data_IF_484347479964
#
_entry.id   IF_484347479964
#
_cell.length_a   1.000
_cell.length_b   1.000
_cell.length_c   1.000
_cell.angle_alpha   90.00
_cell.angle_beta   90.00
_cell.angle_gamma   90.00
#
_symmetry.space_group_name_H-M   'P 1'
#
loop_
_entity.id
_entity.type
_entity.pdbx_description
1 polymer ?
#
# COMPACT_ATOMS: atom_id res chain seq x y z
N UNK A 1 24.95 -47.05 -61.71
CA UNK A 1 24.23 -46.47 -60.13
C UNK A 1 25.22 -47.67 -59.30
N UNK A 2 25.91 -46.88 -58.50
CA UNK A 2 26.60 -47.47 -56.93
C UNK A 2 26.84 -45.86 -56.21
N UNK A 3 25.75 -45.77 -55.43
CA UNK A 3 25.18 -44.39 -54.49
C UNK A 3 26.66 -45.15 -52.78
N UNK A 4 27.28 -44.30 -52.54
CA UNK A 4 27.95 -44.55 -51.46
C UNK A 4 27.10 -43.62 -50.40
N UNK A 5 26.86 -44.13 -49.29
CA UNK A 5 26.44 -44.11 -47.95
C UNK A 5 26.88 -43.58 -46.86
N UNK A 6 27.67 -42.82 -46.53
CA UNK A 6 27.81 -42.11 -44.95
C UNK A 6 26.42 -41.92 -44.26
N UNK A 7 26.95 -42.06 -43.07
CA UNK A 7 25.89 -42.05 -42.46
C UNK A 7 26.70 -41.45 -40.63
N UNK A 8 26.71 -39.93 -40.59
CA UNK A 8 27.03 -39.66 -39.15
C UNK A 8 26.00 -38.65 -38.72
N UNK A 9 26.16 -39.17 -37.51
CA UNK A 9 25.94 -38.06 -36.06
C UNK A 9 24.60 -37.17 -36.21
N UNK A 10 24.02 -37.33 -35.65
CA UNK A 10 22.38 -36.87 -35.34
C UNK A 10 22.32 -37.01 -33.37
N UNK A 11 22.44 -35.72 -32.71
CA UNK A 11 22.50 -35.66 -31.09
C UNK A 11 22.92 -34.17 -30.95
N UNK A 12 22.74 -33.01 -30.96
CA UNK A 12 23.15 -31.95 -30.96
C UNK A 12 21.87 -31.09 -31.47
N UNK A 13 20.64 -30.43 -30.41
CA UNK A 13 19.53 -29.81 -30.52
C UNK A 13 18.61 -29.56 -29.62
N UNK A 14 18.68 -29.96 -28.24
CA UNK A 14 18.67 -29.96 -27.19
C UNK A 14 19.04 -28.74 -25.72
N UNK A 15 19.87 -28.29 -26.17
CA UNK A 15 21.07 -27.77 -25.49
C UNK A 15 20.37 -26.58 -25.06
N UNK A 16 19.79 -26.00 -26.35
CA UNK A 16 20.14 -24.24 -26.81
C UNK A 16 18.80 -23.26 -26.24
N UNK A 17 17.35 -24.43 -25.35
CA UNK A 17 16.44 -23.60 -24.93
C UNK A 17 16.57 -23.45 -23.14
N UNK A 18 17.40 -23.88 -22.58
CA UNK A 18 17.82 -23.84 -21.43
C UNK A 18 18.41 -21.87 -20.92
N UNK A 19 19.55 -21.89 -21.75
CA UNK A 19 19.86 -20.52 -21.75
C UNK A 19 19.82 -19.27 -21.31
N UNK A 20 18.27 -19.32 -22.31
CA UNK A 20 17.67 -17.79 -23.18
C UNK A 20 16.37 -18.01 -21.39
N UNK A 21 16.35 -18.92 -20.17
CA UNK A 21 15.24 -19.01 -19.24
C UNK A 21 15.97 -18.43 -18.54
N UNK A 22 17.30 -18.33 -18.25
CA UNK A 22 18.50 -18.08 -17.15
C UNK A 22 18.43 -16.66 -16.97
N UNK A 23 18.28 -16.28 -18.69
CA UNK A 23 18.79 -15.15 -19.27
C UNK A 23 17.96 -13.88 -18.55
N UNK A 24 16.42 -14.28 -18.69
CA UNK A 24 15.39 -13.66 -18.24
C UNK A 24 15.03 -13.07 -16.92
N UNK A 25 15.52 -14.58 -16.09
CA UNK A 25 15.17 -14.70 -14.45
C UNK A 25 16.29 -13.64 -13.77
N UNK A 26 17.19 -13.88 -14.45
CA UNK A 26 18.40 -12.90 -13.44
C UNK A 26 18.00 -11.49 -13.99
N UNK A 27 17.49 -10.85 -15.35
CA UNK A 27 17.35 -9.85 -15.75
C UNK A 27 16.06 -9.10 -14.25
N UNK A 28 15.09 -10.05 -13.98
CA UNK A 28 14.13 -9.23 -13.47
C UNK A 28 14.48 -9.64 -11.54
N UNK A 29 14.76 -10.57 -11.41
CA UNK A 29 15.57 -9.93 -9.87
C UNK A 29 16.79 -8.55 -9.71
N UNK A 30 17.42 -8.80 -11.01
CA UNK A 30 18.46 -7.38 -11.02
C UNK A 30 17.89 -6.30 -11.04
N UNK A 31 16.52 -6.17 -11.67
CA UNK A 31 15.58 -5.24 -11.94
C UNK A 31 15.07 -4.23 -10.49
N UNK A 32 14.21 -5.76 -9.72
CA UNK A 32 13.77 -5.36 -8.59
C UNK A 32 14.67 -5.24 -7.49
N UNK A 33 16.41 -5.63 -7.95
CA UNK A 33 16.98 -4.98 -6.65
C UNK A 33 17.01 -3.64 -6.43
N UNK A 34 17.64 -3.12 -7.85
CA UNK A 34 17.41 -1.64 -8.52
C UNK A 34 16.42 -0.72 -7.37
N UNK A 35 14.92 -1.43 -8.08
CA UNK A 35 13.65 -0.49 -7.62
C UNK A 35 13.82 -0.51 -6.02
N UNK A 36 14.33 -1.50 -5.13
CA UNK A 36 14.31 -1.70 -3.92
C UNK A 36 15.40 -0.88 -3.09
N UNK A 37 16.52 -0.38 -3.89
CA UNK A 37 17.71 0.47 -3.43
C UNK A 37 16.14 2.39 -2.94
N UNK A 38 16.73 2.44 -1.74
CA UNK A 38 15.54 3.95 -1.43
C UNK A 38 15.18 3.56 0.29
N UNK A 39 14.35 4.24 0.74
CA UNK A 39 13.84 4.48 1.81
C UNK A 39 12.41 4.11 2.27
N UNK A 40 12.00 2.68 2.25
CA UNK A 40 11.03 2.30 2.67
C UNK A 40 10.07 2.40 3.74
N UNK A 41 8.41 2.29 3.77
CA UNK A 41 8.22 2.51 4.90
C UNK A 41 7.79 0.91 5.11
N UNK A 42 7.89 -0.01 6.74
CA UNK A 42 7.59 -1.15 6.85
C UNK A 42 6.57 -1.12 7.74
N UNK A 43 5.14 -1.38 7.73
CA UNK A 43 4.15 -1.15 8.17
C UNK A 43 3.24 -2.36 8.62
N UNK A 44 2.09 -2.45 9.90
CA UNK A 44 1.21 -2.95 9.92
C UNK A 44 0.31 -2.48 8.76
N UNK A 45 -1.06 -3.45 8.48
CA UNK A 45 -1.65 -3.43 7.62
C UNK A 45 -2.72 -2.00 7.86
N UNK A 46 -2.88 -2.06 9.04
CA UNK A 46 -3.55 -0.52 9.40
C UNK A 46 -3.02 0.76 9.58
N UNK A 47 -1.36 0.55 9.55
CA UNK A 47 -0.39 1.29 9.74
C UNK A 47 -0.22 2.27 11.27
N UNK A 48 -0.92 1.60 12.01
CA UNK A 48 -0.94 1.81 13.28
C UNK A 48 0.77 1.59 14.01
N UNK A 49 1.38 0.96 13.30
CA UNK A 49 2.63 0.76 13.81
C UNK A 49 3.62 0.84 12.40
N UNK A 50 4.61 1.72 12.41
CA UNK A 50 5.55 1.97 11.45
C UNK A 50 7.11 1.90 11.47
N UNK A 51 7.63 1.93 10.69
CA UNK A 51 9.39 0.97 10.64
C UNK A 51 9.52 1.80 9.45
N UNK A 52 10.92 2.62 9.10
CA UNK A 52 11.66 3.51 7.61
C UNK A 52 12.89 2.37 7.85
N UNK A 53 13.33 1.86 7.42
CA UNK A 53 13.77 0.96 6.62
C UNK A 53 14.67 1.58 5.43
N UNK A 54 16.09 1.65 5.19
CA UNK A 54 16.82 2.67 4.20
C UNK A 54 17.54 1.24 3.58
N UNK A 55 17.40 0.61 2.19
CA UNK A 55 17.69 -0.33 1.33
C UNK A 55 19.21 0.20 0.59
N UNK A 56 20.27 -0.57 1.20
CA UNK A 56 21.36 -0.23 0.51
C UNK A 56 21.83 -1.32 -0.61
N UNK A 57 22.55 -0.85 -1.63
CA UNK A 57 22.93 -1.93 -2.78
C UNK A 57 24.36 -2.48 -2.14
N UNK A 58 24.68 -1.96 -1.25
CA UNK A 58 26.23 -2.76 -0.49
C UNK A 58 25.76 -3.82 0.11
N UNK A 59 27.27 -5.08 -0.45
CA UNK A 59 27.26 -6.63 0.14
C UNK A 59 27.07 -6.56 1.14
N UNK A 60 26.33 -7.23 1.73
CA UNK A 60 27.19 -7.90 3.19
C UNK A 60 27.59 -9.50 2.98
N UNK A 61 27.85 -10.06 4.11
CA UNK A 61 28.42 -11.48 3.97
C UNK A 61 26.88 -12.61 3.51
N UNK A 62 25.85 -11.93 4.10
CA UNK A 62 24.79 -12.36 4.27
C UNK A 62 23.50 -12.00 3.05
N UNK A 63 23.72 -10.88 2.37
CA UNK A 63 22.71 -9.98 1.32
C UNK A 63 23.57 -8.98 1.19
N UNK A 64 22.26 -7.88 1.28
CA UNK A 64 22.29 -6.67 1.42
C UNK A 64 22.58 -5.89 2.07
N UNK A 65 23.18 -4.48 2.16
CA UNK A 65 23.11 -3.73 3.89
C UNK A 65 21.76 -2.93 3.95
N UNK A 66 21.05 -3.06 4.52
CA UNK A 66 20.15 -1.89 5.31
C UNK A 66 20.56 -1.22 6.17
N UNK A 67 19.37 -0.39 6.81
CA UNK A 67 19.64 0.66 7.90
C UNK A 67 17.97 0.60 8.31
N UNK A 68 17.87 0.54 9.38
CA UNK A 68 16.66 0.63 10.44
C UNK A 68 16.58 2.09 11.23
N UNK A 69 15.59 2.21 11.01
CA UNK A 69 15.59 3.95 12.21
C UNK A 69 15.19 3.24 13.66
N UNK A 70 16.31 4.22 14.22
CA UNK A 70 16.51 3.99 16.04
C UNK A 70 14.53 3.29 16.21
N UNK A 71 13.85 3.99 15.93
CA UNK A 71 12.34 3.52 16.98
C UNK A 71 11.47 2.24 16.13
N UNK A 72 12.45 1.30 15.08
CA UNK A 72 11.59 0.37 14.47
C UNK A 72 11.79 -1.03 15.57
N UNK A 73 12.35 -1.31 16.15
CA UNK A 73 12.63 -2.30 17.32
C UNK A 73 11.88 -1.80 18.32
N UNK A 74 11.05 -0.72 18.71
CA UNK A 74 9.97 -0.74 19.70
C UNK A 74 8.93 -0.70 18.65
N UNK A 75 8.51 -0.21 17.45
CA UNK A 75 7.38 0.00 16.89
C UNK A 75 6.91 -1.69 16.31
N UNK A 76 8.17 -2.74 15.79
CA UNK A 76 8.28 -3.53 14.79
C UNK A 76 8.97 -4.77 15.57
N UNK A 77 8.76 -5.76 16.81
CA UNK A 77 9.35 -5.83 17.49
C UNK A 77 10.79 -6.72 17.04
N UNK A 78 10.07 -7.53 16.27
CA UNK A 78 10.96 -8.76 14.75
C UNK A 78 11.87 -8.15 14.23
N UNK A 79 11.50 -6.75 13.86
CA UNK A 79 12.93 -6.12 12.80
C UNK A 79 14.17 -6.19 13.95
N UNK A 80 14.47 -6.36 15.07
CA UNK A 80 15.69 -6.16 16.01
C UNK A 80 16.75 -7.44 15.18
N UNK A 81 16.12 -8.53 14.63
CA UNK A 81 16.42 -9.50 14.09
C UNK A 81 17.39 -9.53 12.39
N UNK A 82 16.74 -8.60 12.01
CA UNK A 82 16.94 -7.83 10.60
C UNK A 82 18.19 -7.41 10.34
N UNK A 83 18.93 -8.04 9.52
CA UNK A 83 20.64 -7.45 9.83
C UNK A 83 21.03 -7.13 7.91
N UNK A 84 19.95 -8.14 7.04
CA UNK A 84 20.57 -8.14 5.75
C UNK A 84 19.09 -8.03 5.24
N UNK A 85 18.93 -7.45 3.53
CA UNK A 85 18.00 -8.01 2.75
C UNK A 85 18.26 -8.28 1.37
N UNK A 86 17.76 -9.20 0.61
CA UNK A 86 18.43 -10.12 -0.62
C UNK A 86 17.12 -10.01 -1.82
N UNK A 87 17.62 -10.52 -2.80
CA UNK A 87 16.15 -11.38 -3.56
C UNK A 87 16.28 -12.67 -3.72
N UNK A 88 15.18 -13.08 -3.70
CA UNK A 88 15.21 -14.61 -3.63
C UNK A 88 14.30 -14.92 -4.68
N UNK A 89 14.72 -15.70 -5.89
CA UNK A 89 14.32 -16.29 -7.17
C UNK A 89 14.00 -14.58 -7.59
N UNK A 90 12.74 -14.63 -8.17
CA UNK A 90 12.69 -13.20 -9.43
C UNK A 90 11.94 -12.23 -8.81
N UNK A 91 11.06 -11.98 -7.30
CA UNK A 91 9.91 -11.37 -7.08
C UNK A 91 9.93 -11.26 -5.52
N UNK A 92 10.63 -12.07 -5.09
CA UNK A 92 10.46 -12.14 -3.31
C UNK A 92 11.84 -11.22 -2.70
N UNK A 93 11.07 -10.36 -2.53
CA UNK A 93 12.16 -9.02 -1.33
C UNK A 93 12.16 -9.71 0.02
N UNK A 94 13.32 -10.20 0.84
CA UNK A 94 13.54 -10.83 1.61
C UNK A 94 14.61 -9.99 3.05
N UNK A 95 13.57 -9.78 4.03
CA UNK A 95 14.54 -9.61 5.06
C UNK A 95 15.02 -10.61 5.91
N UNK A 96 16.29 -10.60 6.23
CA UNK A 96 17.14 -11.63 6.74
C UNK A 96 17.84 -11.53 8.12
N UNK A 97 17.84 -12.34 8.55
CA UNK A 97 18.96 -12.22 10.17
C UNK A 97 20.55 -12.43 9.56
N UNK A 98 21.35 -11.80 11.14
CA UNK A 98 22.98 -12.39 10.21
C UNK A 98 22.97 -14.05 10.23
N UNK A 99 22.22 -14.90 10.37
CA UNK A 99 22.25 -16.45 10.21
C UNK A 99 21.85 -16.68 8.45
N UNK A 100 21.33 -15.52 7.84
CA UNK A 100 20.46 -15.57 6.53
C UNK A 100 19.31 -16.21 6.74
N UNK A 101 19.11 -16.22 7.60
CA UNK A 101 17.41 -17.08 7.53
C UNK A 101 16.42 -15.90 7.39
N UNK A 102 15.29 -16.16 6.91
CA UNK A 102 14.00 -14.88 6.63
C UNK A 102 13.42 -14.42 7.78
N UNK A 103 13.97 -13.60 8.18
CA UNK A 103 12.98 -13.32 9.35
C UNK A 103 11.01 -12.41 8.26
N UNK A 104 11.41 -11.99 6.99
CA UNK A 104 10.16 -11.76 6.20
C UNK A 104 10.71 -12.04 4.82
N UNK A 105 9.42 -12.62 4.12
CA UNK A 105 9.60 -12.67 2.52
C UNK A 105 8.26 -11.91 2.07
N UNK A 106 8.86 -10.66 1.17
CA UNK A 106 7.19 -9.88 0.60
C UNK A 106 7.56 -10.17 -0.83
N UNK A 107 6.11 -10.16 -1.17
CA UNK A 107 6.07 -10.10 -2.68
C UNK A 107 5.01 -8.78 -3.07
N UNK A 108 5.38 -9.13 -4.41
CA UNK A 108 4.82 -7.05 -5.11
C UNK A 108 3.23 -8.24 -5.02
N UNK A 109 1.99 -6.73 -4.73
CA UNK A 109 0.64 -7.40 -4.82
C UNK A 109 0.21 -6.23 -5.30
N UNK A 110 0.57 -4.86 -5.62
CA UNK A 110 -0.04 -3.50 -6.48
C UNK A 110 1.35 -3.07 -6.61
N UNK A 111 1.77 -2.26 -7.33
CA UNK A 111 3.13 -1.48 -7.98
C UNK A 111 3.05 -0.58 -7.02
N UNK A 112 4.69 -1.34 -6.27
CA UNK A 112 4.99 -0.66 -5.60
C UNK A 112 4.75 -0.65 -4.20
N UNK A 113 3.74 -1.61 -3.92
CA UNK A 113 2.95 -2.15 -2.35
C UNK A 113 3.77 -3.89 -2.21
N UNK A 114 4.72 -4.45 -1.34
CA UNK A 114 4.70 -5.22 -1.16
C UNK A 114 3.98 -6.03 -0.01
N UNK A 115 3.77 -6.76 0.14
CA UNK A 115 2.93 -7.62 1.38
C UNK A 115 3.58 -9.36 1.80
N UNK A 116 4.09 -8.92 3.13
CA UNK A 116 4.89 -9.97 4.04
C UNK A 116 3.76 -10.71 4.93
N UNK A 117 3.49 -12.40 5.38
CA UNK A 117 2.89 -12.98 6.33
C UNK A 117 3.74 -13.16 7.09
N UNK A 118 4.54 -13.33 8.59
CA UNK A 118 4.60 -13.45 9.63
C UNK A 118 3.49 -14.20 10.36
N UNK A 119 3.83 -15.69 10.70
CA UNK A 119 3.06 -16.60 11.45
C UNK A 119 2.65 -16.03 13.19
N UNK A 120 1.77 -15.78 13.31
CA UNK A 120 1.01 -15.38 14.22
C UNK A 120 0.92 -14.11 14.56
N UNK A 121 1.76 -13.07 13.41
CA UNK A 121 2.01 -11.78 13.56
C UNK A 121 1.20 -10.60 13.01
N UNK A 122 0.88 -11.79 11.44
CA UNK A 122 -0.40 -10.88 10.89
C UNK A 122 0.65 -10.54 9.68
N UNK A 123 -0.06 -9.83 8.52
CA UNK A 123 0.36 -9.19 7.62
C UNK A 123 1.36 -8.06 7.53
N UNK A 124 2.11 -7.92 7.00
CA UNK A 124 3.34 -6.84 6.86
C UNK A 124 3.36 -5.87 5.58
N UNK A 125 3.13 -4.87 5.58
CA UNK A 125 3.09 -3.90 4.49
C UNK A 125 4.48 -3.10 4.32
N UNK A 126 5.45 -3.42 2.69
CA UNK A 126 6.83 -2.45 2.79
C UNK A 126 6.23 -1.96 1.47
N UNK A 127 6.33 -0.63 1.69
CA UNK A 127 5.80 0.71 0.29
C UNK A 127 6.83 1.63 0.20
N UNK A 128 6.73 2.64 -0.89
CA UNK A 128 8.23 3.60 -0.90
C UNK A 128 7.56 4.91 0.21
N UNK A 129 8.80 5.19 0.70
CA UNK A 129 8.17 6.32 2.23
C UNK A 129 7.94 7.46 1.88
N UNK A 130 8.26 7.74 0.54
CA UNK A 130 7.44 8.75 -0.32
C UNK A 130 6.01 9.02 -0.39
N UNK A 131 5.63 8.10 -1.11
CA UNK A 131 4.55 7.68 -1.30
C UNK A 131 3.30 7.34 0.06
N UNK A 132 3.93 6.62 1.25
CA UNK A 132 3.66 6.24 2.19
C UNK A 132 3.32 7.90 2.98
N UNK A 133 4.20 8.60 3.36
CA UNK A 133 3.94 10.33 3.73
C UNK A 133 2.68 10.90 2.88
N UNK A 134 2.60 10.60 1.79
CA UNK A 134 2.27 11.46 0.91
C UNK A 134 0.49 10.59 0.99
N UNK A 135 0.53 9.47 1.22
CA UNK A 135 -0.68 9.03 1.41
C UNK A 135 -1.23 9.80 3.41
N UNK A 136 -0.22 9.89 3.88
CA UNK A 136 -0.84 10.21 5.36
C UNK A 136 -0.97 11.60 5.34
N UNK A 137 -0.11 12.20 4.43
CA UNK A 137 -0.58 13.81 4.70
C UNK A 137 -1.81 13.90 4.08
N UNK A 138 -2.03 13.10 3.04
CA UNK A 138 -3.45 13.50 2.54
C UNK A 138 -4.42 13.48 3.16
N UNK A 139 -4.68 12.16 4.05
CA UNK A 139 -5.40 11.52 5.33
C UNK A 139 -5.38 12.65 6.44
N UNK A 140 -3.96 13.02 6.90
CA UNK A 140 -4.48 14.44 7.84
C UNK A 140 -5.10 15.66 7.28
N UNK A 141 -5.02 16.01 6.18
CA UNK A 141 -5.58 17.28 5.48
C UNK A 141 -7.10 16.86 5.36
N UNK A 142 -7.81 15.59 6.23
CA UNK A 142 -9.33 15.38 5.17
C UNK A 142 -9.89 15.32 6.70
N UNK A 143 -8.73 15.26 8.07
CA UNK A 143 -8.99 15.24 9.44
C UNK A 143 -10.01 16.77 9.79
N UNK A 144 -10.75 16.29 10.68
CA UNK A 144 -11.43 18.15 11.33
C UNK A 144 -12.66 18.27 10.81
N UNK A 145 -13.16 19.49 11.27
CA UNK A 145 -14.83 19.32 10.79
C UNK A 145 -15.03 20.02 9.26
N UNK A 146 -16.22 19.25 8.61
CA UNK A 146 -16.40 19.82 7.56
C UNK A 146 -18.17 20.29 7.66
N UNK A 147 -18.91 20.80 6.64
CA UNK A 147 -20.34 21.09 6.44
C UNK A 147 -20.34 20.81 5.12
N UNK A 148 -21.73 19.59 5.16
CA UNK A 148 -22.99 19.29 3.92
C UNK A 148 -23.51 20.36 3.47
N UNK A 149 -23.11 20.68 2.21
CA UNK A 149 -24.04 21.24 1.85
C UNK A 149 -25.06 21.27 0.41
N UNK A 150 -25.86 21.81 0.02
CA UNK A 150 -27.02 21.55 -0.98
C UNK A 150 -25.60 22.49 -2.08
N UNK A 151 -26.19 21.77 -2.92
CA UNK A 151 -26.22 23.08 -4.41
C UNK A 151 -26.25 24.20 -4.70
N UNK A 152 -26.96 24.79 -3.70
CA UNK A 152 -27.45 26.21 -3.24
C UNK A 152 -26.30 26.79 -2.34
N UNK A 153 -25.56 26.19 -1.52
CA UNK A 153 -24.87 26.24 -0.58
C UNK A 153 -25.50 26.21 0.95
N UNK A 154 -26.80 26.34 1.08
CA UNK A 154 -27.57 25.78 2.39
C UNK A 154 -26.49 24.51 3.22
N UNK A 155 -26.50 25.08 4.14
CA UNK A 155 -25.85 23.42 5.34
C UNK A 155 -26.79 23.25 5.69
N UNK A 156 -26.58 21.79 5.63
CA UNK A 156 -27.96 20.45 6.07
C UNK A 156 -27.05 19.68 7.42
N UNK A 157 -25.48 19.40 7.59
CA UNK A 157 -24.91 18.90 8.68
C UNK A 157 -23.92 19.30 8.88
N UNK A 158 -23.42 19.46 9.95
CA UNK A 158 -21.86 19.31 10.37
C UNK A 158 -21.72 18.02 10.55
N UNK A 159 -20.28 17.61 10.46
CA UNK A 159 -20.10 16.23 10.62
C UNK A 159 -18.08 16.49 10.86
N UNK A 160 -17.44 15.57 12.09
CA UNK A 160 -16.34 15.70 12.24
C UNK A 160 -15.58 14.29 12.21
N UNK A 161 -14.57 14.35 11.22
CA UNK A 161 -13.60 13.48 10.13
C UNK A 161 -12.77 13.10 11.60
N UNK A 162 -11.95 11.86 11.49
CA UNK A 162 -11.31 11.72 12.90
C UNK A 162 -9.95 10.94 12.27
N UNK A 163 -9.19 10.89 12.89
CA UNK A 163 -7.85 9.75 12.72
C UNK A 163 -8.43 8.51 13.68
N UNK A 164 -9.23 8.47 14.30
CA UNK A 164 -9.49 7.26 15.64
C UNK A 164 -10.00 6.09 14.22
N UNK A 165 -9.47 4.85 14.69
CA UNK A 165 -9.46 3.62 14.02
C UNK A 165 -10.94 3.30 14.37
N UNK A 166 -11.52 2.88 13.15
CA UNK A 166 -12.94 2.07 13.33
C UNK A 166 -12.80 0.88 13.25
N UNK A 167 -12.47 0.07 12.12
CA UNK A 167 -12.09 -1.42 11.21
C UNK A 167 -11.54 -1.10 10.19
N UNK A 168 -10.22 -1.96 9.83
CA UNK A 168 -9.63 -1.97 9.50
C UNK A 168 -8.89 -0.56 8.91
N UNK A 169 -9.11 -0.30 7.19
CA UNK A 169 -9.00 1.02 6.79
C UNK A 169 -9.91 2.24 6.91
N UNK A 170 -11.25 2.28 7.70
CA UNK A 170 -12.27 3.11 8.04
C UNK A 170 -11.69 3.50 9.53
N UNK A 171 -12.18 4.89 9.61
CA UNK A 171 -12.04 5.91 10.59
C UNK A 171 -13.37 6.16 11.11
N UNK A 172 -13.21 6.49 11.98
CA UNK A 172 -14.54 7.35 12.79
C UNK A 172 -14.85 8.45 12.49
N UNK A 173 -16.44 8.58 12.10
CA UNK A 173 -16.72 10.25 12.04
C UNK A 173 -18.19 10.36 12.87
N UNK A 174 -18.41 11.34 13.35
CA UNK A 174 -19.71 12.21 13.83
C UNK A 174 -20.18 13.31 13.61
N UNK A 175 -21.43 12.94 13.34
CA UNK A 175 -22.31 13.86 12.90
C UNK A 175 -22.27 15.10 14.50
N UNK A 176 -22.25 16.14 13.77
CA UNK A 176 -23.18 17.42 14.78
C UNK A 176 -24.63 17.62 14.78
N UNK A 177 -24.90 18.08 15.72
CA UNK A 177 -26.92 17.99 16.26
C UNK A 177 -27.21 18.66 14.91
N UNK A 178 -28.59 18.45 14.56
CA UNK A 178 -29.38 19.06 14.10
C UNK A 178 -29.06 19.12 12.71
N UNK A 179 -28.85 17.49 12.06
CA UNK A 179 -28.92 17.38 10.60
C UNK A 179 -30.11 17.20 9.60
N UNK A 180 -29.88 17.45 8.66
CA UNK A 180 -31.08 16.88 7.66
C UNK A 180 -31.73 15.65 8.11
N UNK A 181 -32.56 15.11 7.79
CA UNK A 181 -33.41 14.05 7.98
C UNK A 181 -32.54 12.82 6.90
N UNK A 182 -32.60 13.32 5.49
CA UNK A 182 -32.06 12.23 4.74
C UNK A 182 -29.64 12.20 5.04
N UNK A 183 -29.30 12.90 5.72
CA UNK A 183 -27.80 12.85 6.46
C UNK A 183 -28.00 12.14 7.44
N UNK A 184 -29.36 12.27 8.79
CA UNK A 184 -29.45 11.67 9.71
C UNK A 184 -29.83 9.97 9.45
N UNK A 185 -30.88 9.87 8.56
CA UNK A 185 -31.20 8.61 8.46
C UNK A 185 -29.43 7.55 7.44
N UNK A 186 -29.05 8.48 6.64
CA UNK A 186 -27.96 7.65 6.45
C UNK A 186 -27.10 7.76 7.61
N UNK A 187 -26.51 8.28 8.57
CA UNK A 187 -25.88 8.38 9.34
C UNK A 187 -24.52 7.58 9.72
N UNK A 188 -23.39 8.39 9.00
CA UNK A 188 -22.09 7.71 8.85
C UNK A 188 -21.47 7.36 10.08
N UNK A 189 -20.97 6.59 10.29
CA UNK A 189 -20.30 6.46 11.44
C UNK A 189 -18.62 6.00 11.26
N UNK A 190 -18.51 5.77 10.13
CA UNK A 190 -17.46 5.45 9.38
C UNK A 190 -16.81 6.23 8.36
N UNK A 191 -15.54 6.57 8.43
CA UNK A 191 -15.01 6.99 6.51
C UNK A 191 -13.83 6.82 6.53
N UNK A 192 -13.08 6.61 4.67
CA UNK A 192 -12.15 6.23 4.80
C UNK A 192 -11.91 7.33 3.29
N UNK A 193 -10.36 7.46 3.21
CA UNK A 193 -9.66 7.89 1.73
C UNK A 193 -9.26 6.83 0.68
N UNK A 194 -9.94 6.61 -0.46
CA UNK A 194 -9.75 5.64 -1.46
C UNK A 194 -9.26 6.02 -2.40
N UNK A 195 -8.06 5.88 -3.07
CA UNK A 195 -7.87 6.51 -4.14
C UNK A 195 -8.27 8.01 -4.74
N UNK A 196 -8.13 9.16 -3.79
CA UNK A 196 -8.37 10.67 -3.86
C UNK A 196 -10.02 10.73 -3.84
N UNK A 197 -10.76 9.67 -3.58
CA UNK A 197 -12.06 9.86 -3.05
C UNK A 197 -12.46 9.86 -1.45
N UNK A 198 -13.52 10.24 -0.92
CA UNK A 198 -13.77 10.44 0.28
C UNK A 198 -15.08 9.66 0.36
N UNK A 199 -14.79 8.25 1.07
CA UNK A 199 -16.07 7.63 1.43
C UNK A 199 -16.56 7.79 2.94
N UNK A 200 -18.04 8.06 3.17
CA UNK A 200 -18.52 8.22 4.14
C UNK A 200 -19.25 6.38 4.11
N UNK A 201 -19.46 5.79 5.66
CA UNK A 201 -20.12 4.36 5.48
C UNK A 201 -21.01 5.07 6.83
N UNK A 202 -22.60 3.82 6.37
CA UNK A 202 -23.11 3.52 7.76
C UNK A 202 -22.91 2.40 8.26
N UNK A 203 -23.37 2.45 9.58
CA UNK A 203 -23.66 0.98 10.22
C UNK A 203 -24.15 -0.25 9.81
N UNK A 204 -25.08 0.11 8.55
CA UNK A 204 -25.99 -0.84 7.46
C UNK A 204 -25.25 -1.08 6.13
N UNK A 205 -23.86 -0.49 6.21
CA UNK A 205 -22.78 -0.51 5.14
C UNK A 205 -23.47 0.39 3.81
N UNK A 206 -23.93 1.02 3.94
CA UNK A 206 -24.08 1.99 2.87
C UNK A 206 -22.91 3.33 2.97
N UNK A 207 -22.70 3.23 1.27
CA UNK A 207 -21.64 4.07 0.89
C UNK A 207 -21.98 5.58 0.46
N UNK A 208 -22.07 6.42 0.62
CA UNK A 208 -21.33 7.57 0.29
C UNK A 208 -20.24 8.69 -0.34
N UNK A 209 -19.88 8.38 -1.41
CA UNK A 209 -18.18 9.14 -1.78
C UNK A 209 -18.11 10.22 -2.82
N UNK A 210 -17.60 10.92 -2.51
CA UNK A 210 -17.48 12.22 -2.68
C UNK A 210 -16.26 12.18 -3.62
N UNK A 211 -15.86 12.98 -4.36
CA UNK A 211 -14.49 13.22 -5.49
C UNK A 211 -14.45 15.00 -4.98
N UNK A 212 -13.12 14.96 -4.86
CA UNK A 212 -12.71 16.81 -4.86
C UNK A 212 -12.99 17.25 -6.09
N UNK A 213 -13.76 18.29 -6.78
CA UNK A 213 -13.78 19.66 -7.64
C UNK A 213 -12.66 20.23 -7.55
N UNK A 214 -12.75 21.23 -8.91
CA UNK A 214 -11.66 22.07 -9.15
C UNK A 214 -11.64 23.10 -8.01
N UNK A 215 -12.70 23.66 -6.92
CA UNK A 215 -12.83 24.50 -6.03
C UNK A 215 -12.28 24.13 -4.91
N UNK A 216 -11.61 22.70 -4.51
CA UNK A 216 -11.14 21.71 -3.53
C UNK A 216 -12.74 22.11 -2.89
N UNK A 217 -13.62 21.58 -3.20
CA UNK A 217 -15.19 20.65 -2.70
C UNK A 217 -15.50 19.38 -3.22
N UNK A 218 -15.53 18.78 -2.25
CA UNK A 218 -15.96 17.45 -2.07
C UNK A 218 -17.59 17.03 -2.58
N UNK A 219 -17.73 16.92 -3.84
CA UNK A 219 -19.42 16.59 -3.90
C UNK A 219 -19.19 14.91 -4.52
N UNK A 220 -20.79 14.58 -4.27
CA UNK A 220 -20.78 13.18 -4.27
C UNK A 220 -20.94 12.99 -5.83
N UNK A 221 -20.79 11.53 -5.48
CA UNK A 221 -20.29 11.10 -6.81
C UNK A 221 -21.78 9.32 -6.47
N UNK A 222 -22.50 9.03 -7.71
CA UNK A 222 -22.87 9.83 -8.91
C UNK A 222 -23.69 11.40 -8.45
N UNK A 223 -23.84 11.96 -9.37
CA UNK A 223 -24.72 13.35 -9.39
C UNK A 223 -26.05 13.26 -9.31
N UNK A 224 -26.34 13.70 -8.12
CA UNK A 224 -27.99 13.36 -7.80
C UNK A 224 -28.34 15.06 -7.95
N UNK A 225 -29.86 15.11 -8.23
CA UNK A 225 -30.87 16.26 -8.80
C UNK A 225 -30.44 17.21 -7.65
N UNK A 226 -30.71 17.16 -6.79
CA UNK A 226 -29.89 18.18 -5.43
C UNK A 226 -28.56 17.56 -4.81
N UNK A 227 -27.05 18.10 -5.48
CA UNK A 227 -26.05 17.88 -5.67
C UNK A 227 -25.97 17.68 -4.10
N UNK A 228 -25.46 17.06 -3.54
CA UNK A 228 -24.64 17.46 -2.25
C UNK A 228 -22.88 17.15 -2.19
N UNK A 229 -22.50 18.40 -1.25
CA UNK A 229 -21.23 18.80 -1.41
C UNK A 229 -20.57 18.89 -0.24
N UNK A 230 -19.65 18.78 0.36
CA UNK A 230 -18.72 18.78 1.71
C UNK A 230 -17.74 19.76 1.61
N UNK A 231 -18.03 20.83 2.29
CA UNK A 231 -16.64 21.82 2.47
C UNK A 231 -16.27 22.00 3.48
N UNK A 232 -15.22 22.40 3.85
CA UNK A 232 -14.25 22.49 5.42
C UNK A 232 -15.38 22.87 6.03
N UNK A 233 -15.62 22.75 7.29
CA UNK A 233 -16.04 23.39 8.27
C UNK A 233 -15.54 24.93 8.74
N UNK A 234 -15.87 25.95 8.81
CA UNK A 234 -15.64 26.73 9.62
C UNK A 234 -15.43 26.94 10.86
#
# INVERSE_FOLDING_TARGET
MTLRRSSGIAAAALTALLALASQVAAQDASTLKKEMIGQWELATTERSKTCVVTMKGDATPQGLKLELEPGCAKALPFTKDITAWNIKGLDIVRLQDAAGQPVIDFTEVESGIFEGLRTGEGVYILQNLAAARSLAKSMDQMIGDWSMVRGNGQTICGLTLTNTEATGDNFQVFLKPKCDPAVAAFAPNQWRLERGQMILMSAKGETWQFEADDNAQWRRVPDTADPLIMIRGQ
#
